data_IF_503723140186
#
_entry.id   IF_503723140186
#
_cell.length_a   1.000
_cell.length_b   1.000
_cell.length_c   1.000
_cell.angle_alpha   90.00
_cell.angle_beta   90.00
_cell.angle_gamma   90.00
#
_symmetry.space_group_name_H-M   'P 1'
#
loop_
_entity.id
_entity.type
_entity.pdbx_description
1 polymer ?
#
# COMPACT_ATOMS: atom_id res chain seq x y z
N UNK A 1 9.13 2.07 -20.10
CA UNK A 1 10.43 1.26 -19.74
C UNK A 1 10.33 0.29 -19.20
N UNK A 2 10.72 -1.18 -19.50
CA UNK A 2 10.68 -2.58 -19.08
C UNK A 2 11.68 -2.76 -18.74
N UNK A 3 11.70 -2.97 -17.01
CA UNK A 3 12.62 -2.42 -16.35
C UNK A 3 13.07 -4.81 -16.21
N UNK A 4 12.00 -5.71 -16.48
CA UNK A 4 12.07 -6.72 -16.65
C UNK A 4 13.55 -8.14 -17.38
N UNK A 5 14.02 -7.14 -17.76
CA UNK A 5 15.17 -7.50 -18.59
C UNK A 5 15.72 -8.26 -18.03
N UNK A 6 15.97 -9.45 -18.63
CA UNK A 6 17.06 -11.14 -18.04
C UNK A 6 16.76 -11.12 -15.98
N UNK A 7 15.69 -11.58 -16.07
CA UNK A 7 15.16 -12.08 -14.74
C UNK A 7 16.02 -13.02 -13.76
N UNK A 8 16.33 -12.86 -12.93
CA UNK A 8 17.24 -13.80 -11.99
C UNK A 8 16.75 -13.82 -10.57
N UNK A 9 16.93 -15.35 -10.45
CA UNK A 9 16.11 -15.89 -9.27
C UNK A 9 17.16 -16.39 -8.63
N UNK A 10 17.38 -15.93 -7.05
CA UNK A 10 18.14 -16.20 -5.77
C UNK A 10 17.88 -17.13 -4.81
N UNK A 11 18.01 -18.63 -5.16
CA UNK A 11 17.72 -19.45 -4.02
C UNK A 11 18.69 -19.87 -3.22
N UNK A 12 18.10 -19.51 -1.71
CA UNK A 12 18.91 -19.84 -0.66
C UNK A 12 19.14 -21.09 0.02
N UNK A 13 19.74 -21.53 0.16
CA UNK A 13 20.27 -23.17 1.04
C UNK A 13 20.33 -23.20 2.61
N UNK A 14 19.80 -22.50 3.29
CA UNK A 14 19.69 -22.40 4.74
C UNK A 14 20.59 -23.82 5.77
N UNK A 15 20.04 -25.02 5.20
CA UNK A 15 20.57 -26.49 6.07
C UNK A 15 22.08 -26.52 5.53
N UNK A 16 22.27 -25.86 4.46
CA UNK A 16 23.80 -25.71 4.08
C UNK A 16 25.08 -24.93 5.13
N UNK A 17 24.49 -23.67 5.65
CA UNK A 17 24.67 -22.90 6.33
C UNK A 17 24.92 -23.79 7.42
N UNK A 18 23.71 -24.54 8.23
CA UNK A 18 23.99 -25.12 9.51
C UNK A 18 24.84 -26.12 9.69
N UNK A 19 25.45 -27.05 8.32
CA UNK A 19 26.33 -28.36 8.22
C UNK A 19 27.46 -27.57 8.47
N UNK A 20 27.95 -26.68 7.95
CA UNK A 20 29.28 -25.93 8.06
C UNK A 20 29.56 -25.47 9.37
N UNK A 21 29.20 -25.31 10.10
CA UNK A 21 29.25 -24.49 11.44
C UNK A 21 29.74 -23.39 11.83
N UNK A 22 29.38 -22.48 10.51
CA UNK A 22 29.61 -21.33 10.18
C UNK A 22 29.06 -20.17 11.43
N UNK A 23 30.40 -19.41 12.17
CA UNK A 23 29.78 -18.71 13.22
C UNK A 23 29.02 -17.42 12.43
N UNK A 24 28.12 -17.27 12.90
CA UNK A 24 26.95 -16.36 12.77
C UNK A 24 27.18 -14.99 12.80
N UNK A 25 26.60 -14.10 12.37
CA UNK A 25 26.83 -12.57 13.07
C UNK A 25 26.16 -12.12 14.23
N UNK A 26 26.23 -11.20 14.49
CA UNK A 26 25.39 -10.00 15.51
C UNK A 26 24.14 -9.77 14.39
N UNK A 27 23.24 -9.49 14.76
CA UNK A 27 21.97 -8.88 14.25
C UNK A 27 21.14 -7.74 14.99
N UNK A 28 20.92 -6.77 14.52
CA UNK A 28 20.26 -6.12 15.08
C UNK A 28 18.63 -5.88 14.81
N UNK A 29 17.54 -5.60 15.20
CA UNK A 29 16.22 -5.64 15.00
C UNK A 29 15.81 -4.50 15.39
N UNK A 30 15.29 -3.78 14.60
CA UNK A 30 14.61 -1.97 15.02
C UNK A 30 13.50 -2.16 14.17
N UNK A 31 12.79 -1.85 15.42
CA UNK A 31 11.56 -1.52 15.66
C UNK A 31 11.00 -0.16 15.80
N UNK A 32 10.04 0.77 15.14
CA UNK A 32 10.02 2.08 15.45
C UNK A 32 8.26 2.18 14.97
N UNK A 33 7.99 3.25 16.29
CA UNK A 33 6.20 3.46 16.37
C UNK A 33 6.19 4.89 16.68
N UNK A 34 5.26 5.43 15.97
CA UNK A 34 5.11 6.97 15.37
C UNK A 34 4.42 7.68 16.69
N UNK A 35 3.20 6.55 16.96
CA UNK A 35 1.83 7.88 17.74
C UNK A 35 1.56 6.39 18.30
N UNK A 36 0.92 6.13 18.97
CA UNK A 36 0.16 5.03 20.24
C UNK A 36 -1.60 5.22 19.98
N UNK A 37 -2.17 6.50 19.34
CA UNK A 37 -3.06 6.48 19.01
C UNK A 37 -3.54 6.13 17.16
N UNK A 38 -2.85 6.23 16.71
CA UNK A 38 -2.79 6.21 15.33
C UNK A 38 -1.87 4.71 15.20
N UNK A 39 -1.49 4.18 15.68
CA UNK A 39 -0.47 2.68 15.97
C UNK A 39 -0.89 2.20 17.15
N UNK A 40 -2.36 1.38 17.36
CA UNK A 40 -2.05 0.94 18.63
C UNK A 40 -0.73 0.18 19.48
N UNK A 41 -0.82 0.28 20.44
CA UNK A 41 0.71 -0.46 20.64
C UNK A 41 0.91 -1.84 21.20
N UNK A 42 -0.44 -2.52 21.04
CA UNK A 42 -0.40 -3.93 20.30
C UNK A 42 -0.19 -4.76 19.76
N UNK A 43 0.01 -3.82 18.47
CA UNK A 43 0.90 -4.07 17.30
C UNK A 43 2.09 -4.01 17.23
N UNK A 44 2.77 -2.76 17.75
CA UNK A 44 4.25 -3.20 18.18
C UNK A 44 4.59 -4.14 18.66
N UNK A 45 3.65 -4.42 20.14
CA UNK A 45 4.13 -5.45 20.98
C UNK A 45 4.17 -6.90 20.23
N UNK A 46 2.84 -6.76 19.34
CA UNK A 46 3.18 -8.64 18.34
C UNK A 46 4.48 -8.76 17.77
N UNK A 47 4.75 -7.40 16.97
CA UNK A 47 6.00 -7.56 16.05
C UNK A 47 7.44 -7.61 16.88
N UNK A 48 7.23 -7.29 18.06
CA UNK A 48 8.48 -7.29 18.78
C UNK A 48 8.38 -8.65 19.71
N UNK A 49 7.38 -9.05 19.64
CA UNK A 49 7.15 -10.97 20.23
C UNK A 49 7.67 -11.96 19.46
N UNK A 50 7.02 -11.20 18.10
CA UNK A 50 7.34 -11.75 16.80
C UNK A 50 9.03 -12.12 16.81
N UNK A 51 9.86 -10.67 16.11
CA UNK A 51 11.04 -10.84 16.37
C UNK A 51 12.25 -11.35 17.40
N UNK A 52 11.54 -11.09 18.90
CA UNK A 52 12.39 -11.89 19.70
C UNK A 52 12.50 -13.42 19.67
N UNK A 53 11.47 -14.37 19.22
CA UNK A 53 11.08 -15.98 18.83
C UNK A 53 11.69 -15.85 17.95
N UNK A 54 12.72 -15.17 16.97
CA UNK A 54 13.50 -15.61 16.08
C UNK A 54 14.23 -16.91 16.21
N UNK A 55 14.58 -17.99 15.10
CA UNK A 55 15.20 -19.00 15.22
C UNK A 55 16.64 -18.29 14.94
N UNK A 56 17.48 -17.66 16.08
CA UNK A 56 18.70 -17.06 15.96
C UNK A 56 19.27 -17.42 17.59
N UNK A 57 20.58 -17.42 17.47
CA UNK A 57 21.28 -17.56 18.47
C UNK A 57 21.44 -16.12 19.69
N UNK A 58 19.98 -16.59 21.16
CA UNK A 58 19.61 -15.26 21.50
C UNK A 58 20.96 -13.98 22.43
N UNK A 59 22.14 -15.01 22.15
CA UNK A 59 22.93 -13.83 22.23
C UNK A 59 23.96 -13.30 21.37
N UNK A 60 23.21 -13.07 19.75
CA UNK A 60 23.76 -12.42 19.00
C UNK A 60 22.31 -11.61 18.03
N UNK A 61 21.03 -11.76 18.89
CA UNK A 61 20.04 -11.15 18.41
C UNK A 61 19.89 -9.92 19.57
N UNK A 62 19.37 -8.89 18.96
CA UNK A 62 18.92 -7.57 19.67
C UNK A 62 18.37 -7.19 19.24
N UNK A 63 16.87 -6.40 19.72
CA UNK A 63 16.12 -5.69 19.48
C UNK A 63 15.78 -4.46 20.20
N UNK A 64 15.43 -3.27 19.41
CA UNK A 64 15.81 -1.90 19.90
C UNK A 64 14.37 -1.65 18.97
N UNK A 65 13.32 -0.58 19.98
CA UNK A 65 11.78 -0.26 20.18
C UNK A 65 12.52 1.26 19.73
N UNK A 66 12.12 2.08 19.04
CA UNK A 66 12.24 3.69 19.11
C UNK A 66 10.50 4.42 19.11
N UNK A 67 10.69 5.38 19.57
CA UNK A 67 9.08 5.61 19.70
C UNK A 67 9.39 6.96 19.55
N UNK A 68 8.14 7.71 18.27
CA UNK A 68 8.79 9.19 18.05
C UNK A 68 7.49 10.08 19.17
N UNK A 69 6.67 8.87 19.87
CA UNK A 69 5.75 10.06 20.60
C UNK A 69 5.93 10.07 22.41
N UNK A 70 7.22 9.34 22.10
CA UNK A 70 7.92 9.02 23.76
C UNK A 70 6.97 8.46 25.11
N UNK A 71 5.85 8.15 24.17
CA UNK A 71 4.36 7.38 25.31
C UNK A 71 5.13 6.58 26.20
N UNK A 72 4.21 6.67 28.01
CA UNK A 72 4.08 5.81 28.58
C UNK A 72 3.59 5.32 28.40
N UNK A 73 2.60 4.87 27.46
CA UNK A 73 2.01 4.01 27.54
C UNK A 73 2.45 2.80 26.39
N UNK A 74 3.71 2.95 25.37
CA UNK A 74 3.91 2.59 24.58
C UNK A 74 5.24 1.33 25.62
N UNK A 75 5.87 2.40 26.26
CA UNK A 75 6.74 1.60 26.90
C UNK A 75 6.04 0.96 28.44
N UNK A 76 5.22 0.87 29.01
CA UNK A 76 4.37 0.26 29.55
C UNK A 76 3.80 -1.12 28.92
N UNK A 77 2.95 -1.31 27.78
CA UNK A 77 3.25 -2.27 26.57
C UNK A 77 4.51 -2.98 26.27
N UNK A 78 5.42 -2.48 26.11
CA UNK A 78 6.69 -3.61 26.22
C UNK A 78 7.21 -3.76 27.50
N UNK A 79 6.75 -3.05 28.62
CA UNK A 79 7.26 -4.22 29.70
C UNK A 79 6.22 -5.70 29.97
N UNK A 80 4.90 -4.90 29.71
CA UNK A 80 3.99 -6.04 29.48
C UNK A 80 4.12 -7.34 28.83
N UNK A 81 4.60 -6.88 27.63
CA UNK A 81 5.26 -7.50 26.76
C UNK A 81 6.40 -8.23 26.92
N UNK A 82 7.41 -7.84 28.08
CA UNK A 82 8.71 -8.61 28.25
C UNK A 82 8.27 -9.60 29.34
N UNK A 83 7.43 -9.51 30.08
CA UNK A 83 6.76 -10.73 30.88
C UNK A 83 6.27 -12.09 30.12
N UNK A 84 5.65 -11.65 29.17
CA UNK A 84 4.74 -12.47 28.20
C UNK A 84 5.77 -13.32 27.34
N UNK A 85 6.54 -12.90 26.74
CA UNK A 85 7.99 -13.17 26.26
C UNK A 85 8.89 -14.16 26.80
N UNK A 86 8.66 -14.05 27.94
CA UNK A 86 9.04 -14.67 28.66
C UNK A 86 8.42 -16.51 28.55
N UNK A 87 7.22 -16.55 28.30
CA UNK A 87 6.58 -17.53 28.15
C UNK A 87 6.26 -17.94 26.55
N UNK A 88 6.22 -17.07 26.02
CA UNK A 88 6.15 -16.85 24.55
C UNK A 88 7.43 -17.60 23.54
N UNK A 89 8.38 -17.16 23.59
CA UNK A 89 9.58 -17.40 23.42
C UNK A 89 10.52 -19.28 23.37
N UNK A 90 9.93 -19.20 24.58
CA UNK A 90 10.28 -20.73 24.36
C UNK A 90 9.80 -21.99 24.01
N UNK A 91 7.82 -21.43 23.85
CA UNK A 91 7.26 -21.85 23.26
C UNK A 91 6.82 -22.34 21.96
N UNK A 92 7.42 -21.00 21.42
CA UNK A 92 8.01 -21.12 19.87
C UNK A 92 8.52 -21.97 19.62
N UNK A 93 9.76 -22.11 20.22
CA UNK A 93 11.14 -22.58 20.38
C UNK A 93 10.82 -24.69 20.28
N UNK A 94 9.85 -24.40 21.56
CA UNK A 94 10.15 -26.07 21.97
C UNK A 94 8.93 -26.53 20.31
N UNK A 95 7.92 -25.89 20.29
CA UNK A 95 7.23 -26.34 19.27
C UNK A 95 7.46 -25.88 17.52
N UNK A 96 8.37 -25.37 17.18
CA UNK A 96 8.82 -25.28 15.93
C UNK A 96 8.03 -24.33 15.45
N UNK A 97 7.10 -23.14 15.94
CA UNK A 97 5.88 -22.27 15.74
C UNK A 97 6.57 -21.44 14.69
N UNK A 98 5.88 -21.53 13.42
CA UNK A 98 6.59 -20.97 12.20
C UNK A 98 5.98 -19.29 11.92
N UNK A 99 4.68 -19.24 12.37
CA UNK A 99 4.18 -17.72 12.44
C UNK A 99 4.21 -17.05 14.07
N UNK A 100 4.91 -16.42 14.21
CA UNK A 100 5.53 -16.31 15.62
C UNK A 100 5.37 -14.72 16.51
N UNK A 101 4.23 -14.73 15.57
CA UNK A 101 3.03 -13.15 15.85
C UNK A 101 2.26 -13.75 16.58
N UNK A 102 1.60 -13.32 17.66
CA UNK A 102 0.82 -14.14 18.96
C UNK A 102 -0.81 -13.90 17.81
N UNK A 103 -1.02 -12.79 17.44
CA UNK A 103 -2.37 -12.70 16.86
C UNK A 103 -2.58 -13.46 15.71
N UNK A 104 -1.69 -13.50 14.86
CA UNK A 104 -2.07 -14.26 13.69
C UNK A 104 -1.83 -15.48 14.03
N UNK A 105 -1.04 -16.12 15.08
CA UNK A 105 -1.14 -17.43 15.33
C UNK A 105 -2.73 -18.03 15.92
N UNK A 106 -2.86 -17.38 17.15
CA UNK A 106 -4.57 -17.72 17.97
C UNK A 106 -5.35 -17.34 17.18
N UNK A 107 -5.26 -16.64 16.23
CA UNK A 107 -6.56 -15.64 15.19
C UNK A 107 -6.82 -15.89 13.87
N UNK A 108 -5.77 -16.34 13.85
CA UNK A 108 -5.31 -16.30 12.02
C UNK A 108 -6.19 -17.61 11.30
N UNK A 109 -6.12 -18.65 11.96
CA UNK A 109 -6.97 -19.23 11.41
C UNK A 109 -5.74 -20.96 11.39
N UNK A 110 -4.17 -20.33 11.80
CA UNK A 110 -3.69 -21.87 11.24
C UNK A 110 -2.81 -22.47 12.48
N UNK A 111 -3.53 -21.86 13.72
CA UNK A 111 -2.85 -22.00 14.98
C UNK A 111 -3.82 -23.11 15.80
N UNK A 112 -4.97 -23.49 15.40
CA UNK A 112 -6.02 -24.52 16.51
C UNK A 112 -5.24 -25.80 16.00
N UNK A 113 -4.63 -26.39 17.18
CA UNK A 113 -4.54 -28.02 17.11
C UNK A 113 -5.11 -28.54 16.51
N UNK A 114 -5.12 -28.66 15.17
CA UNK A 114 -5.78 -30.22 14.15
C UNK A 114 -5.57 -31.26 14.93
N UNK A 115 -6.42 -32.03 14.95
CA UNK A 115 -6.94 -33.43 15.72
C UNK A 115 -5.88 -34.38 14.83
N UNK A 116 -5.77 -34.17 13.48
CA UNK A 116 -4.40 -35.25 13.02
C UNK A 116 -3.57 -34.75 12.59
N UNK A 117 -2.75 -33.71 13.30
CA UNK A 117 -1.42 -33.80 13.23
C UNK A 117 -0.56 -34.66 14.05
N UNK A 118 0.14 -35.79 13.45
CA UNK A 118 0.38 -37.25 14.07
C UNK A 118 2.12 -37.17 15.35
N UNK A 119 1.73 -36.05 16.13
CA UNK A 119 2.94 -35.67 16.72
C UNK A 119 2.20 -34.75 17.95
N UNK A 120 1.81 -35.35 18.04
CA UNK A 120 1.32 -34.64 19.72
C UNK A 120 2.21 -34.77 21.03
N UNK A 121 3.21 -34.35 21.40
CA UNK A 121 3.61 -34.24 22.68
C UNK A 121 2.75 -34.21 23.59
N UNK A 122 2.97 -35.47 24.48
CA UNK A 122 1.62 -35.55 25.67
C UNK A 122 1.60 -34.01 26.33
N UNK A 123 0.76 -33.62 26.15
CA UNK A 123 0.69 -31.63 26.91
C UNK A 123 1.02 -30.86 26.35
N UNK A 124 0.87 -30.78 24.66
CA UNK A 124 0.88 -29.38 24.06
C UNK A 124 -0.61 -28.96 23.55
N UNK A 125 -1.57 -29.32 23.79
CA UNK A 125 -3.51 -28.85 23.76
C UNK A 125 -3.15 -28.17 24.92
N UNK A 126 -2.79 -28.40 26.18
CA UNK A 126 -2.93 -27.81 27.37
C UNK A 126 -2.19 -26.51 27.83
N UNK A 127 -0.93 -26.87 27.00
CA UNK A 127 0.35 -25.39 27.19
C UNK A 127 -0.37 -24.64 26.51
N UNK A 128 -0.28 -24.86 24.57
CA UNK A 128 -1.60 -24.24 23.92
C UNK A 128 -2.48 -22.93 24.58
N UNK A 129 -3.38 -24.24 25.13
CA UNK A 129 -4.65 -23.55 26.21
C UNK A 129 -3.78 -21.85 26.89
N UNK A 130 -2.86 -22.66 27.91
CA UNK A 130 -2.28 -21.48 28.86
C UNK A 130 -1.83 -20.62 28.10
N UNK A 131 -0.90 -20.61 27.49
CA UNK A 131 -0.11 -19.34 27.01
C UNK A 131 -1.28 -18.73 25.48
N UNK A 132 -2.44 -19.55 25.25
CA UNK A 132 -3.31 -18.45 24.42
C UNK A 132 -3.92 -17.16 25.40
N UNK A 133 -4.44 -17.74 26.81
CA UNK A 133 -4.95 -17.19 27.69
C UNK A 133 -4.15 -15.98 28.70
N UNK A 134 -2.57 -16.29 28.88
CA UNK A 134 -1.68 -15.35 29.10
C UNK A 134 -1.76 -14.49 28.16
N UNK A 135 -1.68 -14.64 26.76
CA UNK A 135 -1.65 -13.81 25.68
C UNK A 135 -2.93 -12.90 25.65
N UNK A 136 -3.87 -13.48 25.57
CA UNK A 136 -5.38 -12.80 25.95
C UNK A 136 -5.08 -11.67 27.12
N UNK A 137 -4.94 -12.18 28.01
CA UNK A 137 -4.87 -11.40 29.46
C UNK A 137 -3.69 -10.60 29.26
N UNK A 138 -2.43 -10.59 28.72
CA UNK A 138 -1.43 -9.28 27.88
C UNK A 138 -2.79 -8.25 27.17
N UNK A 139 -3.67 -8.81 26.28
CA UNK A 139 -4.17 -7.93 25.05
C UNK A 139 -4.92 -6.90 25.98
N UNK A 140 -5.71 -7.73 27.20
CA UNK A 140 -6.55 -7.01 28.11
C UNK A 140 -5.79 -5.96 28.90
N UNK A 141 -4.89 -6.27 29.45
CA UNK A 141 -3.84 -5.15 30.09
C UNK A 141 -3.42 -3.73 29.35
N UNK A 142 -2.96 -4.08 28.07
CA UNK A 142 -2.97 -2.86 27.16
C UNK A 142 -3.91 -1.92 26.82
N UNK A 143 -5.46 -2.84 26.77
CA UNK A 143 -6.77 -1.98 26.57
C UNK A 143 -6.92 -1.41 27.55
N UNK A 144 -6.95 -1.99 28.58
CA UNK A 144 -7.28 -1.23 29.76
C UNK A 144 -6.51 -0.21 30.04
N UNK A 145 -5.05 -0.09 29.89
CA UNK A 145 -4.36 0.97 29.80
C UNK A 145 -4.22 2.54 28.67
N UNK A 146 -5.43 1.48 27.50
CA UNK A 146 -5.35 2.15 26.24
C UNK A 146 -6.67 2.94 26.78
N UNK A 147 -7.64 2.83 27.32
CA UNK A 147 -8.92 3.44 27.78
C UNK A 147 -8.97 4.25 29.13
N UNK A 148 -7.88 3.56 30.23
CA UNK A 148 -8.14 4.35 31.76
C UNK A 148 -7.22 5.22 31.83
N UNK A 149 -5.73 4.85 31.25
CA UNK A 149 -4.32 5.62 31.25
C UNK A 149 -3.94 4.62 31.43
N UNK A 150 -2.23 4.65 32.02
CA UNK A 150 -1.02 3.90 32.67
C UNK A 150 -1.63 3.70 34.18
N UNK A 151 -1.53 2.62 34.24
CA UNK A 151 -1.70 2.59 35.99
C UNK A 151 -0.54 2.56 36.68
N UNK A 152 0.09 3.63 36.23
CA UNK A 152 1.74 3.96 37.03
C UNK A 152 1.66 5.75 37.42
N UNK A 153 2.30 6.03 38.39
CA UNK A 153 2.56 7.50 38.39
C UNK A 153 4.24 7.12 38.16
N UNK A 154 3.70 8.85 37.26
CA UNK A 154 5.70 9.25 36.26
C UNK A 154 6.79 9.20 37.25
N UNK A 155 7.09 7.87 37.95
CA UNK A 155 8.14 7.67 39.00
C UNK A 155 8.96 6.31 38.77
N UNK A 156 9.87 6.58 39.27
CA UNK A 156 10.76 5.06 38.75
C UNK A 156 11.25 4.99 37.78
N UNK A 157 10.58 3.80 37.08
CA UNK A 157 10.96 3.55 35.67
C UNK A 157 10.47 4.35 34.79
N UNK A 158 9.31 5.11 34.76
CA UNK A 158 8.50 5.95 34.26
C UNK A 158 9.40 7.45 34.35
N UNK A 159 9.90 7.78 35.33
CA UNK A 159 10.52 8.92 35.49
C UNK A 159 11.20 10.00 34.05
N UNK A 160 11.51 9.24 33.01
CA UNK A 160 12.46 9.99 32.27
C UNK A 160 11.11 10.68 31.55
N UNK A 161 10.18 10.40 31.46
CA UNK A 161 8.77 10.95 30.49
C UNK A 161 8.28 11.63 31.85
N UNK A 162 8.75 12.15 32.66
CA UNK A 162 7.86 13.51 33.39
C UNK A 162 8.43 14.65 33.13
N UNK A 163 7.36 15.52 32.37
CA UNK A 163 8.12 16.81 31.96
C UNK A 163 8.51 17.24 30.26
N UNK A 164 8.17 15.31 29.63
CA UNK A 164 8.53 15.98 28.12
C UNK A 164 7.58 16.21 27.46
N UNK A 165 7.82 16.74 26.58
CA UNK A 165 6.55 17.36 25.17
C UNK A 165 6.78 16.19 23.92
N UNK A 166 5.77 15.78 23.73
CA UNK A 166 5.85 14.68 23.33
C UNK A 166 5.95 15.13 21.81
N UNK A 167 5.62 16.58 21.42
CA UNK A 167 5.88 17.04 20.28
C UNK A 167 6.92 17.53 20.04
N UNK A 168 8.06 17.62 20.83
CA UNK A 168 9.28 18.40 20.52
C UNK A 168 9.94 18.05 21.84
N UNK A 169 11.15 16.78 21.32
CA UNK A 169 11.70 16.39 22.50
C UNK A 169 13.19 16.30 21.57
N UNK A 170 14.48 16.07 22.31
CA UNK A 170 15.46 15.51 21.13
C UNK A 170 15.50 14.41 21.02
N UNK A 171 16.23 14.26 19.58
CA UNK A 171 16.44 12.76 19.39
C UNK A 171 17.64 12.24 19.73
N UNK A 172 17.32 11.55 20.06
CA UNK A 172 18.45 10.53 21.26
C UNK A 172 19.24 9.81 19.94
N UNK A 173 18.83 9.35 18.64
CA UNK A 173 19.88 8.57 17.95
C UNK A 173 19.29 9.30 16.38
N UNK A 174 20.61 9.47 15.42
CA UNK A 174 20.22 9.98 14.25
C UNK A 174 20.51 9.00 13.71
N UNK A 175 19.56 7.87 12.82
CA UNK A 175 19.76 6.75 12.35
C UNK A 175 20.10 7.13 10.43
N UNK A 176 21.16 6.38 9.74
CA UNK A 176 21.71 6.79 8.35
C UNK A 176 20.35 7.15 7.35
N UNK A 177 19.05 7.73 7.76
CA UNK A 177 17.92 7.78 6.72
C UNK A 177 18.53 9.17 5.95
N UNK A 178 18.06 8.93 4.20
CA UNK A 178 19.07 10.58 3.95
C UNK A 178 17.26 11.60 4.00
N UNK A 179 17.27 12.74 4.73
CA UNK A 179 16.10 13.36 4.49
C UNK A 179 16.23 14.40 3.35
N UNK A 180 15.00 14.69 3.45
CA UNK A 180 14.36 15.42 1.82
C UNK A 180 13.07 15.18 0.80
N UNK A 181 13.17 14.05 1.09
CA UNK A 181 11.53 13.44 0.58
C UNK A 181 10.57 12.91 1.79
N UNK A 182 9.26 12.40 1.34
CA UNK A 182 8.45 11.77 1.78
C UNK A 182 8.65 10.22 1.93
N UNK A 183 9.84 10.24 0.59
CA UNK A 183 10.09 8.62 0.27
C UNK A 183 11.31 8.64 0.46
N UNK A 184 11.68 8.79 1.76
CA UNK A 184 13.07 8.80 2.35
C UNK A 184 14.07 7.47 1.98
N UNK A 185 12.98 6.55 1.93
CA UNK A 185 13.51 4.58 1.55
C UNK A 185 13.98 4.63 0.40
N UNK A 186 13.34 5.27 -0.91
CA UNK A 186 13.43 5.10 -1.60
C UNK A 186 15.47 6.42 -2.51
N UNK A 187 14.91 7.27 -1.78
CA UNK A 187 16.32 8.54 -1.66
C UNK A 187 17.11 7.93 -1.47
N UNK A 188 17.50 6.90 -0.29
CA UNK A 188 18.38 6.14 0.61
C UNK A 188 18.88 5.26 0.28
N UNK A 189 18.05 4.43 -0.84
CA UNK A 189 18.15 3.20 -1.81
C UNK A 189 19.12 3.70 -3.12
N UNK A 190 18.81 5.15 -3.61
CA UNK A 190 19.57 5.70 -4.71
C UNK A 190 20.99 6.22 -4.13
N UNK A 191 20.99 6.60 -3.13
CA UNK A 191 22.60 7.35 -2.44
C UNK A 191 23.70 5.73 -2.46
N UNK A 192 22.63 5.10 -1.57
CA UNK A 192 23.77 3.64 -1.49
C UNK A 192 23.81 2.83 -2.47
N UNK A 193 23.52 2.78 -3.61
CA UNK A 193 23.89 2.13 -4.82
C UNK A 193 24.24 3.15 -5.88
N UNK A 194 24.21 4.43 -5.62
CA UNK A 194 25.05 5.70 -6.46
C UNK A 194 26.66 5.30 -5.47
N UNK A 195 26.72 4.66 -4.50
CA UNK A 195 28.51 4.69 -3.73
C UNK A 195 28.54 3.44 -4.11
N UNK A 196 27.81 2.69 -5.47
CA UNK A 196 28.10 1.18 -5.92
C UNK A 196 28.32 0.18 -5.21
N UNK A 197 27.29 0.24 -4.17
CA UNK A 197 26.59 -0.88 -3.64
C UNK A 197 25.62 -1.85 -4.25
N UNK A 198 25.25 -3.31 -4.08
CA UNK A 198 24.61 -3.98 -4.66
C UNK A 198 23.36 -4.37 -3.97
N UNK A 199 22.36 -4.69 -4.04
CA UNK A 199 20.53 -4.91 -3.20
C UNK A 199 20.83 -6.47 -3.56
N UNK A 200 20.44 -7.57 -3.36
CA UNK A 200 19.73 -9.06 -3.55
C UNK A 200 18.30 -8.65 -2.76
N UNK A 201 17.53 -9.73 -3.80
CA UNK A 201 16.08 -10.18 -3.28
C UNK A 201 16.23 -11.84 -3.52
N UNK A 202 15.96 -11.96 -2.08
CA UNK A 202 15.94 -13.61 -2.07
C UNK A 202 14.62 -14.38 -3.26
N UNK A 203 14.38 -15.09 -3.59
CA UNK A 203 13.01 -15.78 -3.59
C UNK A 203 13.18 -16.42 -2.83
N UNK A 204 11.97 -16.53 -1.62
CA UNK A 204 11.39 -17.67 -0.67
C UNK A 204 10.26 -18.28 -1.04
N UNK A 205 10.06 -19.80 -0.49
CA UNK A 205 9.07 -20.51 -0.77
C UNK A 205 7.96 -19.48 0.08
N UNK A 206 8.12 -19.16 1.15
CA UNK A 206 7.54 -18.64 2.06
C UNK A 206 7.28 -17.41 2.51
N UNK A 207 6.44 -16.47 2.52
CA UNK A 207 6.56 -14.75 2.91
C UNK A 207 7.47 -14.57 4.35
N UNK A 208 8.72 -14.15 4.41
CA UNK A 208 9.57 -14.11 5.74
C UNK A 208 8.79 -13.18 6.57
N UNK A 209 8.39 -12.05 5.72
CA UNK A 209 7.62 -11.17 6.59
C UNK A 209 6.17 -10.38 5.88
N UNK A 210 5.20 -10.68 6.97
CA UNK A 210 3.72 -10.69 6.47
C UNK A 210 3.47 -9.29 7.63
N UNK A 211 2.71 -8.27 6.72
CA UNK A 211 2.25 -7.06 7.65
C UNK A 211 0.92 -7.32 7.08
N UNK A 212 0.17 -6.21 8.09
CA UNK A 212 -1.25 -5.83 7.73
C UNK A 212 -1.21 -4.64 6.61
N UNK A 213 -2.10 -4.77 5.90
CA UNK A 213 -2.56 -4.62 4.47
C UNK A 213 -3.75 -2.98 4.72
N UNK A 214 -4.02 -2.01 4.51
CA UNK A 214 -5.14 -1.25 4.65
C UNK A 214 -6.23 -1.91 3.54
N UNK A 215 -7.64 -2.50 4.01
CA UNK A 215 -8.21 -3.01 3.34
C UNK A 215 -9.22 -2.19 1.73
N UNK A 216 -8.47 -0.68 1.86
CA UNK A 216 -8.79 -0.46 0.30
C UNK A 216 -9.44 1.55 0.71
N UNK A 217 -9.74 1.89 -0.29
CA UNK A 217 -10.62 3.38 -0.58
C UNK A 217 -9.01 4.17 0.24
N UNK A 218 -9.93 5.44 0.67
CA UNK A 218 -8.87 6.59 0.89
C UNK A 218 -8.10 6.33 1.55
N UNK A 219 -7.38 5.26 2.29
CA UNK A 219 -6.25 5.14 3.27
C UNK A 219 -5.00 4.81 2.45
N UNK A 220 -5.13 4.13 1.23
CA UNK A 220 -4.40 4.03 0.05
C UNK A 220 -3.93 4.81 -0.70
N UNK A 221 -5.11 5.44 -0.65
CA UNK A 221 -5.25 6.81 -1.89
C UNK A 221 -4.33 7.91 -0.99
N UNK A 222 -4.17 7.84 0.04
CA UNK A 222 -3.61 9.14 0.52
C UNK A 222 -1.64 8.19 0.80
N UNK A 223 -1.72 7.29 0.85
CA UNK A 223 -0.63 6.83 1.18
C UNK A 223 0.16 6.64 -0.61
N UNK A 224 -0.81 6.21 -1.40
CA UNK A 224 0.22 6.42 -2.78
C UNK A 224 0.05 7.82 -3.02
N UNK A 225 -0.56 9.05 -2.73
CA UNK A 225 -0.36 10.32 -3.11
C UNK A 225 1.19 10.55 -2.30
N UNK A 226 1.11 10.10 -1.21
CA UNK A 226 2.66 10.79 -0.41
C UNK A 226 3.95 10.02 -0.89
N UNK A 227 3.67 8.64 -1.87
CA UNK A 227 4.61 8.27 -2.75
C UNK A 227 5.24 9.16 -3.68
N UNK A 228 4.02 9.34 -4.42
CA UNK A 228 4.13 9.92 -5.53
C UNK A 228 4.89 11.63 -5.34
N UNK A 229 4.29 11.74 -4.39
CA UNK A 229 4.89 13.59 -3.95
C UNK A 229 6.54 13.38 -3.25
N UNK A 230 6.87 12.44 -2.93
CA UNK A 230 8.09 11.90 -2.65
C UNK A 230 8.92 11.45 -3.86
N UNK A 231 8.30 10.71 -4.68
CA UNK A 231 9.01 10.39 -5.92
C UNK A 231 9.13 11.40 -6.71
N UNK A 232 8.48 12.83 -6.80
CA UNK A 232 8.54 13.94 -7.21
C UNK A 232 9.83 14.60 -6.53
N UNK A 233 9.84 14.81 -5.34
CA UNK A 233 10.81 15.37 -4.04
C UNK A 233 12.52 14.74 -4.92
N UNK A 234 12.35 13.02 -4.57
CA UNK A 234 13.32 12.72 -5.37
C UNK A 234 14.15 13.21 -6.57
N UNK A 235 13.27 12.94 -7.33
CA UNK A 235 13.36 13.02 -8.87
C UNK A 235 14.00 14.59 -9.36
N UNK A 236 13.33 15.62 -8.68
CA UNK A 236 13.58 17.16 -8.75
C UNK A 236 15.45 17.19 -7.40
N UNK A 237 15.07 16.38 -6.75
CA UNK A 237 16.84 16.75 -5.82
C UNK A 237 18.25 16.52 -6.65
N UNK A 238 19.19 17.11 -5.96
CA UNK A 238 20.51 16.75 -6.60
C UNK A 238 20.82 15.58 -6.16
N UNK A 239 19.82 14.60 -5.30
CA UNK A 239 20.44 13.59 -5.48
C UNK A 239 19.72 11.99 -6.68
N UNK A 240 19.18 12.95 -7.68
CA UNK A 240 18.49 12.05 -8.62
C UNK A 240 19.29 11.53 -9.53
N UNK A 241 18.13 9.82 -9.80
CA UNK A 241 18.76 9.15 -10.58
C UNK A 241 19.40 9.32 -12.08
N UNK A 242 19.36 10.34 -12.71
CA UNK A 242 19.68 11.18 -13.87
C UNK A 242 21.15 11.69 -13.59
N UNK A 243 21.24 12.25 -12.31
CA UNK A 243 22.47 13.68 -11.92
C UNK A 243 23.43 12.22 -11.66
N UNK A 244 23.08 11.28 -11.14
CA UNK A 244 23.85 9.87 -10.37
C UNK A 244 24.22 8.80 -11.44
N UNK A 245 24.05 9.01 -12.40
CA UNK A 245 24.71 8.08 -13.46
C UNK A 245 25.77 8.98 -14.51
N UNK A 246 25.90 10.33 -14.21
CA UNK A 246 27.16 11.55 -14.87
C UNK A 246 28.04 11.43 -13.34
N UNK A 247 27.69 11.47 -12.37
CA UNK A 247 28.08 12.05 -11.17
C UNK A 247 28.47 10.82 -9.80
N UNK A 248 27.66 9.75 -10.56
CA UNK A 248 28.38 8.55 -9.21
C UNK A 248 28.89 7.40 -9.93
N UNK A 249 28.77 6.45 -9.47
CA UNK A 249 28.54 4.82 -9.43
C UNK A 249 27.22 3.87 -9.74
N UNK A 250 26.38 4.79 -10.04
CA UNK A 250 24.94 4.25 -10.72
C UNK A 250 24.98 3.59 -11.76
N UNK A 251 24.75 2.51 -12.12
CA UNK A 251 24.48 1.87 -13.37
C UNK A 251 23.09 2.35 -14.52
N UNK A 252 23.82 2.18 -15.34
CA UNK A 252 22.31 3.02 -16.17
C UNK A 252 21.26 2.11 -16.69
N UNK A 253 21.45 0.90 -16.55
CA UNK A 253 19.81 0.07 -16.16
C UNK A 253 19.30 0.57 -15.18
N UNK A 254 19.77 0.46 -13.66
CA UNK A 254 19.52 0.92 -12.56
C UNK A 254 18.72 2.22 -12.48
N UNK A 255 19.98 3.29 -13.06
CA UNK A 255 19.01 4.60 -13.16
C UNK A 255 17.46 4.34 -13.97
N UNK A 256 17.63 4.12 -14.82
CA UNK A 256 16.65 3.49 -15.49
C UNK A 256 15.09 2.46 -14.79
N UNK A 257 16.01 1.58 -14.12
CA UNK A 257 14.88 1.22 -12.77
C UNK A 257 14.32 2.14 -11.93
N UNK A 258 15.29 3.07 -11.43
CA UNK A 258 14.47 3.99 -10.54
C UNK A 258 13.83 5.05 -10.59
N UNK A 259 14.14 5.60 -12.69
CA UNK A 259 13.33 6.78 -13.18
C UNK A 259 12.20 5.70 -13.52
N UNK A 260 12.24 4.49 -13.96
CA UNK A 260 10.55 3.95 -13.95
C UNK A 260 9.25 4.48 -12.61
N UNK A 261 9.93 4.21 -11.65
CA UNK A 261 9.45 4.17 -10.35
C UNK A 261 9.07 5.53 -9.91
N UNK A 262 10.30 6.55 -10.15
CA UNK A 262 9.80 8.09 -9.91
C UNK A 262 9.12 8.83 -10.66
N UNK A 263 9.01 7.81 -12.05
CA UNK A 263 7.57 9.23 -12.79
C UNK A 263 6.35 8.09 -13.50
N UNK A 264 6.19 7.27 -12.35
CA UNK A 264 4.70 6.75 -12.13
C UNK A 264 3.85 7.64 -11.80
N UNK A 265 4.01 8.82 -11.67
CA UNK A 265 3.15 9.94 -11.07
C UNK A 265 2.92 11.21 -12.41
N UNK A 266 3.71 11.12 -13.52
CA UNK A 266 3.55 11.83 -14.97
C UNK A 266 2.71 11.13 -15.72
N UNK A 267 2.02 9.83 -15.01
CA UNK A 267 1.48 8.74 -16.43
C UNK A 267 0.10 9.14 -15.93
N UNK A 268 -0.34 10.16 -14.85
CA UNK A 268 -1.68 10.88 -14.39
C UNK A 268 -2.43 11.58 -15.28
N UNK A 269 -1.18 12.30 -15.64
CA UNK A 269 -2.25 13.22 -16.91
C UNK A 269 -2.38 13.15 -18.01
N UNK A 270 -1.76 12.60 -18.73
CA UNK A 270 -1.72 11.63 -20.19
C UNK A 270 -2.80 10.35 -20.24
N UNK A 271 -3.20 9.84 -19.23
CA UNK A 271 -3.66 8.53 -18.90
C UNK A 271 -5.65 9.37 -18.62
N UNK A 272 -5.36 10.37 -18.00
CA UNK A 272 -6.48 11.35 -17.39
C UNK A 272 -7.48 11.53 -19.25
N UNK A 273 -6.19 12.60 -20.31
CA UNK A 273 -6.71 12.72 -20.85
C UNK A 273 -7.35 11.73 -21.99
N UNK A 274 -6.58 10.59 -22.05
CA UNK A 274 -6.47 9.92 -22.35
C UNK A 274 -8.36 9.18 -22.30
N UNK A 275 -8.89 9.01 -21.16
CA UNK A 275 -9.73 8.21 -20.82
C UNK A 275 -10.75 9.82 -21.05
N UNK A 276 -10.85 11.08 -21.28
CA UNK A 276 -11.81 11.57 -22.00
C UNK A 276 -12.01 11.66 -23.37
N UNK A 277 -10.82 11.37 -24.09
CA UNK A 277 -10.91 11.49 -25.47
C UNK A 277 -12.30 10.80 -26.11
N UNK A 278 -12.07 9.52 -25.65
CA UNK A 278 -13.67 8.47 -26.26
C UNK A 278 -14.87 9.52 -26.67
N UNK A 279 -15.17 9.92 -24.83
CA UNK A 279 -16.45 10.70 -24.81
C UNK A 279 -16.42 12.49 -25.74
N UNK A 280 -15.42 12.92 -25.48
CA UNK A 280 -14.62 14.38 -26.22
C UNK A 280 -15.41 13.87 -28.03
N UNK A 281 -14.88 12.55 -28.58
CA UNK A 281 -15.13 12.18 -29.74
C UNK A 281 -16.76 11.59 -30.22
N UNK A 282 -17.28 11.18 -29.31
CA UNK A 282 -19.19 10.81 -29.33
C UNK A 282 -19.71 12.48 -29.22
N UNK A 283 -19.36 13.62 -28.68
CA UNK A 283 -19.86 14.76 -28.43
C UNK A 283 -19.72 15.33 -29.28
N UNK A 284 -19.01 15.47 -29.91
CA UNK A 284 -18.36 16.39 -31.00
C UNK A 284 -18.83 15.65 -32.84
N UNK A 285 -18.72 14.35 -32.83
CA UNK A 285 -19.13 13.86 -34.03
C UNK A 285 -17.76 13.90 -34.55
N UNK A 286 -16.43 13.69 -33.56
CA UNK A 286 -15.27 13.70 -33.91
C UNK A 286 -14.56 11.72 -33.99
N UNK A 287 -13.73 11.60 -34.49
CA UNK A 287 -13.00 10.15 -34.35
C UNK A 287 -11.88 10.53 -34.24
N UNK A 288 -11.14 9.65 -33.07
CA UNK A 288 -9.30 9.16 -33.12
C UNK A 288 -9.17 8.05 -33.19
N UNK A 289 -9.95 6.88 -33.85
CA UNK A 289 -9.61 5.99 -33.90
C UNK A 289 -9.84 5.86 -35.74
N UNK A 290 -8.85 4.88 -36.00
CA UNK A 290 -9.20 5.05 -37.22
C UNK A 290 -10.92 4.19 -37.62
N UNK A 291 -11.19 4.30 -39.08
CA UNK A 291 -12.89 3.55 -39.15
C UNK A 291 -12.68 2.16 -39.24
N UNK A 292 -14.28 1.64 -38.68
CA UNK A 292 -14.07 0.07 -38.60
C UNK A 292 -13.88 -0.11 -40.11
N UNK A 293 -14.36 0.86 -41.41
CA UNK A 293 -13.74 0.73 -42.86
C UNK A 293 -12.29 0.29 -43.01
N UNK A 294 -11.47 1.17 -42.03
CA UNK A 294 -10.13 1.56 -42.66
C UNK A 294 -8.86 -0.26 -41.85
N UNK A 295 -8.38 -0.99 -42.65
CA UNK A 295 -7.85 -1.53 -42.15
C UNK A 295 -6.79 -1.52 -41.25
N UNK A 296 -6.08 -0.22 -40.90
CA UNK A 296 -5.51 0.17 -39.41
C UNK A 296 -6.04 -0.02 -38.17
N UNK A 297 -7.37 -0.35 -38.10
CA UNK A 297 -8.08 -0.73 -37.19
C UNK A 297 -7.52 -1.85 -36.87
N UNK A 298 -7.27 -2.92 -36.98
CA UNK A 298 -7.04 -4.35 -37.09
C UNK A 298 -5.07 -4.17 -35.99
N UNK A 299 -4.54 -2.51 -36.81
CA UNK A 299 -3.43 -2.87 -35.70
C UNK A 299 -3.72 -2.49 -34.17
N UNK A 300 -4.79 -1.43 -33.92
CA UNK A 300 -4.57 -1.34 -32.60
C UNK A 300 -5.60 -2.33 -31.97
N UNK A 301 -6.54 -2.88 -32.67
CA UNK A 301 -7.29 -4.13 -32.28
C UNK A 301 -6.18 -5.35 -31.51
N UNK A 302 -5.22 -5.82 -32.32
CA UNK A 302 -4.48 -6.55 -32.26
C UNK A 302 -3.35 -6.05 -31.35
N UNK A 303 -3.14 -4.92 -31.08
CA UNK A 303 -1.93 -4.15 -30.04
C UNK A 303 -2.83 -4.47 -28.80
N UNK A 304 -4.05 -3.86 -28.61
CA UNK A 304 -5.26 -4.11 -27.38
C UNK A 304 -5.29 -5.75 -27.17
N UNK A 305 -5.62 -6.07 -27.82
CA UNK A 305 -5.67 -7.88 -27.52
C UNK A 305 -4.15 -8.17 -27.12
N UNK A 306 -3.16 -8.31 -27.88
CA UNK A 306 -1.75 -8.71 -27.19
C UNK A 306 -1.54 -7.82 -25.72
N UNK A 307 -1.70 -6.83 -25.51
CA UNK A 307 -0.97 -6.19 -24.32
C UNK A 307 -1.94 -6.99 -23.34
N UNK A 308 -3.16 -7.22 -23.62
CA UNK A 308 -4.38 -7.65 -22.35
C UNK A 308 -4.22 -9.42 -21.99
N UNK A 309 -3.60 -10.09 -23.17
CA UNK A 309 -3.31 -11.50 -23.13
C UNK A 309 -1.86 -11.63 -22.58
N UNK A 310 -0.74 -10.73 -23.04
CA UNK A 310 0.28 -10.59 -22.04
C UNK A 310 0.68 -10.32 -21.21
N UNK A 311 -0.18 -9.49 -20.29
CA UNK A 311 -0.66 -8.86 -19.04
C UNK A 311 -1.35 -9.92 -18.22
N UNK A 312 -2.20 -10.55 -18.55
CA UNK A 312 -2.96 -12.05 -18.23
C UNK A 312 -1.94 -12.73 -17.53
N UNK A 313 -1.11 -13.46 -19.04
CA UNK A 313 0.01 -14.83 -19.01
C UNK A 313 0.95 -14.14 -17.95
N UNK A 314 1.33 -13.11 -18.04
CA UNK A 314 2.16 -12.49 -16.55
C UNK A 314 1.60 -12.88 -15.41
N UNK A 315 0.26 -12.85 -14.76
CA UNK A 315 -0.40 -12.84 -13.73
C UNK A 315 -0.68 -14.41 -13.64
N UNK A 316 -1.05 -15.10 -14.07
CA UNK A 316 -1.12 -16.23 -14.40
C UNK A 316 0.00 -17.39 -13.89
N UNK A 317 1.40 -16.34 -14.69
CA UNK A 317 2.41 -17.47 -14.85
C UNK A 317 3.12 -17.24 -12.91
N UNK A 318 2.54 -15.66 -12.11
CA UNK A 318 2.44 -15.63 -10.80
C UNK A 318 1.89 -15.82 -9.91
N UNK A 319 1.12 -17.06 -10.46
CA UNK A 319 0.55 -17.87 -9.74
C UNK A 319 -1.10 -16.63 -9.57
N UNK A 320 -0.78 -16.02 -9.56
CA UNK A 320 -2.48 -14.94 -9.12
C UNK A 320 -3.44 -15.51 -10.39
N UNK A 321 -4.51 -15.21 -9.92
CA UNK A 321 -5.74 -15.13 -10.02
C UNK A 321 -6.01 -14.37 -11.47
N UNK A 322 -7.18 -14.83 -12.23
CA UNK A 322 -7.83 -13.54 -13.26
C UNK A 322 -8.36 -12.56 -12.79
N UNK A 323 -8.94 -12.86 -11.86
CA UNK A 323 -9.85 -11.59 -10.53
C UNK A 323 -8.82 -11.09 -10.50
N UNK A 324 -7.57 -11.21 -10.20
CA UNK A 324 -6.59 -10.52 -9.22
C UNK A 324 -5.81 -9.40 -10.49
N UNK A 325 -5.67 -9.89 -11.49
CA UNK A 325 -5.50 -9.39 -13.10
C UNK A 325 -6.16 -7.93 -13.57
N UNK A 326 -7.74 -8.58 -13.37
CA UNK A 326 -9.17 -7.71 -13.67
C UNK A 326 -8.85 -6.77 -12.46
N UNK A 327 -8.45 -6.89 -11.35
CA UNK A 327 -8.55 -5.90 -10.12
C UNK A 327 -7.34 -5.17 -10.11
N UNK A 328 -6.52 -5.56 -10.84
CA UNK A 328 -4.92 -4.89 -10.86
C UNK A 328 -5.30 -3.84 -11.99
N UNK A 329 -5.75 -4.48 -13.10
CA UNK A 329 -6.35 -3.14 -13.74
C UNK A 329 -6.75 -2.12 -14.08
N UNK A 330 -8.26 -2.55 -12.90
CA UNK A 330 -9.33 -1.46 -12.60
C UNK A 330 -8.22 -0.27 -11.99
N UNK A 331 -7.27 -1.13 -10.62
CA UNK A 331 -7.33 0.10 -9.55
C UNK A 331 -5.97 0.64 -10.44
N UNK A 332 -5.37 0.63 -10.85
CA UNK A 332 -4.43 1.08 -11.52
C UNK A 332 -4.77 2.53 -12.61
N UNK A 333 -6.18 2.35 -13.28
CA UNK A 333 -6.73 3.67 -13.49
C UNK A 333 -7.37 4.30 -12.77
N UNK A 334 -7.87 3.90 -11.46
CA UNK A 334 -7.98 4.52 -10.26
C UNK A 334 -7.48 5.25 -9.89
N UNK A 335 -6.31 4.99 -9.51
CA UNK A 335 -5.06 5.46 -8.92
C UNK A 335 -4.42 6.57 -9.26
N UNK A 336 -4.51 6.09 -10.86
CA UNK A 336 -3.98 7.01 -11.52
C UNK A 336 -4.58 8.30 -11.94
N UNK A 337 -5.64 8.26 -11.95
CA UNK A 337 -7.28 9.70 -11.87
C UNK A 337 -7.23 9.90 -10.33
N UNK A 338 -7.27 9.14 -9.29
CA UNK A 338 -6.97 9.86 -8.17
C UNK A 338 -6.06 10.31 -7.48
N UNK A 339 -5.35 9.43 -7.01
CA UNK A 339 -3.77 9.58 -5.74
C UNK A 339 -2.48 10.05 -6.86
N UNK A 340 -2.12 9.40 -7.75
CA UNK A 340 -1.14 10.15 -8.70
C UNK A 340 -1.43 11.30 -9.16
N UNK A 341 -2.72 11.34 -9.72
CA UNK A 341 -2.93 12.90 -10.31
C UNK A 341 -2.95 13.60 -9.31
N UNK A 342 -3.30 13.93 -8.10
CA UNK A 342 -3.29 14.77 -6.95
C UNK A 342 -1.89 14.86 -6.50
N UNK A 343 -1.20 13.70 -6.20
CA UNK A 343 -0.13 13.55 -5.65
C UNK A 343 1.26 14.53 -6.92
N UNK A 344 0.77 14.10 -8.25
CA UNK A 344 2.01 14.86 -9.18
C UNK A 344 1.14 16.44 -9.08
N UNK A 345 -0.15 16.81 -8.81
CA UNK A 345 -0.11 18.14 -9.06
C UNK A 345 -0.24 19.00 -7.94
N UNK A 346 0.30 18.03 -6.75
CA UNK A 346 0.32 19.13 -5.12
C UNK A 346 1.58 19.15 -4.69
N UNK A 347 2.91 18.54 -5.97
CA UNK A 347 4.42 18.53 -5.98
C UNK A 347 4.65 20.27 -6.22
N UNK A 348 3.81 21.06 -7.49
CA UNK A 348 4.38 22.27 -8.25
C UNK A 348 3.85 23.25 -7.39
N UNK A 349 3.28 23.31 -6.38
CA UNK A 349 2.85 24.86 -5.36
C UNK A 349 3.94 24.30 -4.66
N UNK A 350 4.40 22.72 -3.72
CA UNK A 350 5.60 23.08 -2.89
C UNK A 350 7.04 23.27 -3.41
N UNK A 351 7.06 22.78 -4.68
CA UNK A 351 8.53 23.03 -5.30
C UNK A 351 9.01 24.64 -5.63
N UNK A 352 7.40 25.65 -6.07
CA UNK A 352 7.42 26.92 -6.42
C UNK A 352 7.65 27.32 -4.84
N UNK A 353 7.90 26.70 -3.56
CA UNK A 353 7.39 27.23 -2.35
C UNK A 353 6.41 28.05 -1.71
N UNK A 354 5.48 27.82 -2.72
CA UNK A 354 4.05 28.19 -2.26
C UNK A 354 3.06 27.40 -0.97
N UNK A 355 3.64 26.34 -0.60
CA UNK A 355 3.02 25.46 0.47
C UNK A 355 4.27 24.76 1.05
N UNK A 356 3.77 24.70 2.47
CA UNK A 356 4.94 23.78 3.76
C UNK A 356 4.46 22.41 3.22
N UNK A 357 6.08 21.50 3.90
CA UNK A 357 5.83 20.06 3.67
C UNK A 357 4.84 19.46 4.76
N UNK A 358 3.98 18.75 5.10
CA UNK A 358 3.23 18.25 6.06
C UNK A 358 3.03 16.99 6.07
N UNK A 359 3.73 16.13 6.76
CA UNK A 359 3.72 14.79 6.89
C UNK A 359 2.87 14.24 7.82
N UNK A 360 1.47 13.46 7.24
CA UNK A 360 0.48 12.92 7.79
C UNK A 360 1.17 11.25 8.35
N UNK A 361 0.76 11.37 9.48
CA UNK A 361 1.03 9.52 10.16
C UNK A 361 -0.26 8.91 9.76
N UNK A 362 0.15 7.55 8.43
CA UNK A 362 -1.52 6.80 8.08
C UNK A 362 -1.95 6.13 9.57
N UNK A 363 -2.78 6.02 9.80
CA UNK A 363 -3.46 5.36 10.60
C UNK A 363 -3.41 4.00 10.62
N UNK A 364 -2.89 3.43 11.50
CA UNK A 364 -3.25 1.78 11.33
C UNK A 364 -3.88 0.90 12.08
N UNK A 365 -5.19 1.29 11.92
CA UNK A 365 -6.76 1.79 12.77
C UNK A 365 -6.97 0.21 12.94
N UNK A 366 -6.65 -0.55 11.43
CA UNK A 366 -7.41 -2.02 11.42
C UNK A 366 -7.42 -3.62 12.11
N UNK A 367 -6.24 -3.25 13.10
CA UNK A 367 -5.61 -4.02 14.00
C UNK A 367 -6.96 -4.47 15.16
N UNK A 368 -7.08 -3.43 15.60
CA UNK A 368 -8.08 -3.20 16.95
C UNK A 368 -9.51 -3.63 16.22
N UNK A 369 -10.13 -3.43 15.57
CA UNK A 369 -11.34 -4.00 14.71
C UNK A 369 -11.20 -5.48 14.56
N UNK A 370 -10.16 -6.01 14.35
CA UNK A 370 -9.64 -7.74 14.23
C UNK A 370 -9.72 -8.60 15.52
N UNK A 371 -9.53 -7.65 16.83
CA UNK A 371 -9.59 -8.15 17.68
C UNK A 371 -10.85 -8.58 18.65
N UNK A 372 -11.92 -8.04 18.11
CA UNK A 372 -13.17 -7.89 18.30
C UNK A 372 -14.02 -8.18 17.07
N UNK A 373 -13.99 -7.82 15.82
CA UNK A 373 -14.69 -8.56 14.72
C UNK A 373 -14.73 -9.95 14.94
N UNK A 374 -16.13 -10.77 14.21
CA UNK A 374 -16.43 -12.25 14.14
C UNK A 374 -15.80 -12.04 12.61
N UNK A 375 -15.27 -13.45 12.46
CA UNK A 375 -14.77 -13.83 11.08
C UNK A 375 -16.01 -13.49 9.78
N UNK A 376 -16.88 -13.37 10.18
CA UNK A 376 -17.79 -13.10 9.25
C UNK A 376 -18.24 -11.41 9.18
N UNK A 377 -18.09 -10.82 9.45
CA UNK A 377 -17.97 -9.16 9.67
C UNK A 377 -16.48 -9.11 8.95
N UNK A 378 -15.60 -9.55 8.91
CA UNK A 378 -14.55 -9.62 8.04
C UNK A 378 -14.76 -10.02 6.86
N UNK A 379 -15.10 -11.35 6.43
CA UNK A 379 -15.53 -11.84 5.01
C UNK A 379 -16.41 -10.92 4.57
N UNK A 380 -17.68 -10.27 4.90
CA UNK A 380 -18.83 -10.02 4.38
C UNK A 380 -18.28 -8.65 3.68
N UNK A 381 -17.29 -7.50 4.03
CA UNK A 381 -16.50 -6.57 4.11
C UNK A 381 -15.05 -6.66 2.69
N UNK A 382 -14.66 -7.97 2.64
CA UNK A 382 -13.31 -8.12 1.74
C UNK A 382 -13.94 -7.62 0.39
N UNK A 383 -12.86 -7.07 -0.10
CA UNK A 383 -12.95 -6.43 -1.68
C UNK A 383 -13.65 -5.75 -1.47
N UNK A 384 -14.10 -4.83 -0.50
CA UNK A 384 -15.44 -3.71 -1.16
C UNK A 384 -14.31 -2.52 -1.22
N UNK A 385 -14.85 -1.50 -2.43
CA UNK A 385 -14.04 -0.18 -2.91
C UNK A 385 -14.82 0.84 -1.78
N UNK A 386 -14.45 1.79 -0.69
CA UNK A 386 -14.89 2.64 0.06
C UNK A 386 -14.82 3.87 -0.21
N UNK A 387 -15.08 4.78 -0.03
CA UNK A 387 -15.31 6.78 -0.04
C UNK A 387 -15.18 7.12 1.25
N UNK A 388 -14.83 8.19 0.67
CA UNK A 388 -14.80 9.49 1.98
C UNK A 388 -14.81 11.26 1.72
N UNK A 389 -15.02 12.02 1.60
CA UNK A 389 -15.70 13.36 1.50
C UNK A 389 -14.49 13.79 0.74
N UNK A 390 -13.28 12.96 0.50
CA UNK A 390 -11.96 13.93 -0.20
C UNK A 390 -12.45 14.27 -1.55
N UNK A 391 -11.59 15.08 -2.25
CA UNK A 391 -11.66 15.94 -3.51
C UNK A 391 -11.46 14.73 -4.56
N UNK A 392 -10.50 13.44 -3.98
CA UNK A 392 -9.44 13.03 -4.83
C UNK A 392 -10.52 11.96 -5.27
N UNK A 393 -11.83 11.93 -5.03
CA UNK A 393 -13.16 11.05 -5.71
C UNK A 393 -13.32 11.91 -6.93
N UNK A 394 -13.42 13.26 -7.01
CA UNK A 394 -14.23 14.10 -8.12
C UNK A 394 -13.66 13.72 -9.64
N UNK A 395 -12.41 13.41 -9.95
CA UNK A 395 -11.74 13.42 -10.91
C UNK A 395 -12.53 11.98 -11.95
N UNK A 396 -11.85 10.90 -10.98
CA UNK A 396 -12.77 9.17 -11.73
C UNK A 396 -14.01 9.68 -11.84
N UNK A 397 -14.94 10.36 -10.76
CA UNK A 397 -16.63 10.21 -11.01
C UNK A 397 -16.98 11.27 -12.02
N UNK A 398 -15.84 12.16 -12.20
CA UNK A 398 -16.16 12.67 -13.80
C UNK A 398 -16.14 12.13 -14.50
N UNK A 399 -15.04 11.36 -14.73
CA UNK A 399 -14.30 10.67 -16.33
C UNK A 399 -15.68 9.47 -16.25
N UNK A 400 -16.22 9.13 -14.84
CA UNK A 400 -17.20 8.13 -14.86
C UNK A 400 -18.53 8.70 -15.73
N UNK A 401 -19.29 10.04 -15.01
CA UNK A 401 -20.13 10.33 -16.03
C UNK A 401 -20.53 10.67 -17.20
N UNK A 402 -19.12 11.42 -17.43
CA UNK A 402 -18.54 11.92 -18.79
C UNK A 402 -19.12 10.59 -20.16
N UNK A 403 -18.28 9.64 -19.53
CA UNK A 403 -18.63 8.54 -20.64
C UNK A 403 -19.90 7.47 -20.56
N UNK A 404 -20.54 8.09 -19.44
CA UNK A 404 -22.09 7.77 -19.24
C UNK A 404 -22.89 8.05 -20.04
N UNK A 405 -22.63 9.77 -19.67
CA UNK A 405 -23.21 10.68 -20.82
C UNK A 405 -23.16 10.03 -22.30
N UNK A 406 -21.72 10.30 -22.68
CA UNK A 406 -21.14 9.79 -24.13
C UNK A 406 -22.21 8.37 -24.44
N UNK A 407 -22.00 7.63 -23.81
CA UNK A 407 -23.05 6.29 -24.10
C UNK A 407 -24.39 6.48 -23.98
N UNK A 408 -24.85 6.92 -23.45
CA UNK A 408 -26.59 7.34 -23.23
C UNK A 408 -26.48 8.58 -24.93
N UNK A 409 -25.65 9.26 -25.39
CA UNK A 409 -25.91 10.24 -26.25
C UNK A 409 -25.81 8.85 -27.54
N UNK A 410 -24.79 8.23 -27.43
CA UNK A 410 -24.46 7.28 -29.11
C UNK A 410 -26.07 6.52 -29.09
N UNK A 411 -26.69 5.89 -27.76
CA UNK A 411 -27.49 5.19 -27.85
C UNK A 411 -28.76 6.13 -28.94
N UNK A 412 -29.09 7.23 -28.15
CA UNK A 412 -30.54 7.96 -28.61
C UNK A 412 -30.35 8.76 -29.93
N UNK A 413 -28.73 9.20 -30.12
CA UNK A 413 -28.97 9.40 -31.41
C UNK A 413 -28.81 8.78 -32.64
N UNK A 414 -28.81 7.37 -32.01
CA UNK A 414 -28.74 6.62 -32.92
C UNK A 414 -27.51 6.02 -33.45
N UNK A 415 -26.14 6.33 -33.07
CA UNK A 415 -24.97 6.71 -33.71
C UNK A 415 -24.57 5.63 -34.56
N UNK A 416 -23.93 5.98 -35.80
CA UNK A 416 -23.30 4.86 -36.66
C UNK A 416 -22.70 4.19 -36.65
N UNK A 417 -22.54 3.23 -37.06
CA UNK A 417 -21.54 2.06 -37.19
C UNK A 417 -20.21 2.40 -37.22
N UNK A 418 -19.93 3.80 -38.02
CA UNK A 418 -18.44 4.68 -38.00
C UNK A 418 -18.10 5.11 -36.39
N UNK A 419 -18.68 4.98 -35.31
CA UNK A 419 -18.18 5.19 -33.95
C UNK A 419 -17.91 4.17 -33.11
N UNK A 420 -18.02 2.56 -33.57
CA UNK A 420 -17.73 1.93 -32.60
C UNK A 420 -16.74 1.47 -31.88
N UNK A 421 -15.43 2.12 -32.55
CA UNK A 421 -13.99 2.06 -31.74
C UNK A 421 -14.41 3.10 -30.45
N UNK A 422 -14.65 4.11 -30.64
CA UNK A 422 -14.93 5.48 -29.50
C UNK A 422 -16.12 4.71 -28.62
N UNK A 423 -17.27 4.15 -29.08
CA UNK A 423 -18.10 3.36 -27.62
C UNK A 423 -17.33 2.38 -27.25
N UNK A 424 -16.74 1.74 -27.62
CA UNK A 424 -15.76 0.55 -27.12
C UNK A 424 -14.97 1.06 -26.15
N UNK A 425 -14.19 2.13 -26.62
CA UNK A 425 -13.82 3.06 -25.47
C UNK A 425 -14.27 3.36 -23.91
N UNK A 426 -15.29 3.99 -24.28
CA UNK A 426 -16.11 4.39 -23.51
C UNK A 426 -16.76 3.15 -22.47
N UNK A 427 -17.25 2.47 -22.76
CA UNK A 427 -17.76 0.97 -22.63
C UNK A 427 -16.46 0.41 -21.41
N UNK A 428 -15.07 0.15 -21.86
CA UNK A 428 -13.89 0.01 -21.33
C UNK A 428 -13.66 1.09 -20.17
N UNK A 429 -13.71 2.56 -20.59
CA UNK A 429 -13.43 3.01 -19.17
C UNK A 429 -14.59 2.99 -18.17
N UNK A 430 -16.03 2.48 -18.65
CA UNK A 430 -16.88 2.61 -17.39
C UNK A 430 -16.62 1.15 -16.40
N UNK A 431 -15.89 0.10 -17.22
CA UNK A 431 -16.05 -1.08 -16.94
C UNK A 431 -15.05 -0.77 -15.11
N UNK A 432 -13.75 -0.17 -16.55
CA UNK A 432 -13.06 -0.25 -15.32
C UNK A 432 -13.27 0.69 -13.90
N UNK A 433 -13.90 1.77 -14.07
CA UNK A 433 -15.03 2.18 -12.68
C UNK A 433 -15.51 2.09 -12.54
N UNK A 434 -16.13 0.66 -12.82
CA UNK A 434 -17.21 -0.15 -11.92
C UNK A 434 -17.45 -0.21 -10.83
N UNK A 435 -16.51 -0.28 -9.80
CA UNK A 435 -16.37 0.45 -8.05
C UNK A 435 -17.09 1.37 -7.92
N UNK A 436 -17.01 3.09 -8.62
CA UNK A 436 -17.53 4.02 -8.49
C UNK A 436 -18.88 4.14 -9.01
N UNK A 437 -19.64 2.62 -9.95
CA UNK A 437 -20.49 2.92 -10.49
C UNK A 437 -21.46 2.45 -9.76
N UNK A 438 -20.94 1.44 -9.28
CA UNK A 438 -21.41 0.76 -8.15
C UNK A 438 -21.70 1.43 -6.38
N UNK A 439 -20.54 2.31 -6.54
CA UNK A 439 -20.61 3.80 -4.98
C UNK A 439 -21.82 4.57 -5.63
N UNK A 440 -21.77 4.86 -6.49
CA UNK A 440 -22.92 5.81 -6.96
C UNK A 440 -24.89 5.26 -6.50
N UNK A 441 -25.33 3.70 -6.25
CA UNK A 441 -26.14 3.70 -5.56
C UNK A 441 -26.17 3.19 -4.07
N UNK A 442 -24.72 3.02 -3.79
CA UNK A 442 -24.59 2.52 -2.00
C UNK A 442 -24.35 3.63 -1.04
N UNK A 443 -24.85 3.46 0.26
CA UNK A 443 -24.68 4.53 0.89
C UNK A 443 -23.75 4.20 2.39
N UNK A 444 -23.17 5.28 3.23
CA UNK A 444 -22.07 4.96 3.77
C UNK A 444 -20.80 5.15 3.66
N UNK A 445 -19.93 4.17 4.05
CA UNK A 445 -18.15 4.29 3.74
C UNK A 445 -18.06 3.43 2.07
N UNK A 446 -19.32 2.89 1.58
CA UNK A 446 -19.22 1.92 -0.11
C UNK A 446 -20.07 3.25 -0.85
N UNK A 447 -20.87 4.40 -0.17
CA UNK A 447 -21.31 5.24 -1.23
C UNK A 447 -20.43 6.60 -1.96
N UNK A 448 -20.82 6.69 -2.85
CA UNK A 448 -19.85 8.07 -3.21
C UNK A 448 -20.38 9.39 -2.75
N UNK A 449 -20.13 10.41 -2.02
CA UNK A 449 -20.87 11.33 -0.95
C UNK A 449 -21.28 12.06 -2.32
N UNK A 450 -22.64 12.70 -1.62
CA UNK A 450 -23.24 13.45 -2.26
C UNK A 450 -22.53 14.81 -2.90
N UNK A 451 -21.32 15.00 -2.30
CA UNK A 451 -20.95 16.56 -2.41
C UNK A 451 -19.99 16.26 -3.46
N UNK A 452 -19.55 15.20 -3.66
CA UNK A 452 -18.59 14.21 -5.16
C UNK A 452 -19.41 14.43 -6.17
N UNK A 453 -20.30 13.96 -5.79
CA UNK A 453 -21.80 14.02 -7.06
C UNK A 453 -21.54 14.87 -7.64
N UNK A 454 -22.42 16.02 -7.22
CA UNK A 454 -22.44 17.48 -7.74
C UNK A 454 -21.47 17.92 -8.00
N UNK A 455 -20.28 17.94 -7.71
CA UNK A 455 -19.12 18.61 -8.50
C UNK A 455 -18.67 17.74 -9.68
N UNK A 456 -18.73 16.48 -9.59
CA UNK A 456 -18.40 15.55 -10.64
C UNK A 456 -19.60 15.84 -11.95
N UNK A 457 -21.02 15.65 -11.60
CA UNK A 457 -21.98 16.01 -12.63
C UNK A 457 -21.88 17.62 -12.72
N UNK A 458 -21.54 18.37 -12.29
CA UNK A 458 -21.50 19.61 -12.44
C UNK A 458 -20.41 19.88 -13.56
N UNK A 459 -18.83 19.39 -13.02
CA UNK A 459 -17.89 19.22 -13.97
C UNK A 459 -18.36 18.01 -15.86
N UNK A 460 -18.64 17.08 -15.24
CA UNK A 460 -19.21 16.33 -16.55
C UNK A 460 -20.05 17.30 -17.80
N UNK A 461 -21.16 17.81 -16.84
CA UNK A 461 -21.87 19.14 -17.91
C UNK A 461 -21.38 20.37 -18.29
N UNK A 462 -20.07 21.15 -17.93
CA UNK A 462 -19.06 21.46 -18.36
C UNK A 462 -18.47 21.33 -19.36
N UNK A 463 -17.86 19.96 -19.12
CA UNK A 463 -16.91 19.34 -20.16
C UNK A 463 -17.81 18.97 -21.52
N UNK A 464 -19.26 18.74 -21.61
CA UNK A 464 -20.14 18.12 -22.58
C UNK A 464 -20.25 19.96 -22.89
N UNK A 465 -21.22 20.74 -22.22
CA UNK A 465 -21.26 22.05 -23.02
C UNK A 465 -19.90 22.60 -23.74
N UNK A 466 -18.48 22.62 -23.37
CA UNK A 466 -17.87 23.08 -23.91
C UNK A 466 -17.02 22.44 -25.28
N UNK A 467 -17.26 20.85 -25.03
CA UNK A 467 -17.41 20.38 -26.16
C UNK A 467 -17.84 20.10 -27.33
N UNK A 468 -19.25 20.55 -27.11
CA UNK A 468 -20.41 21.03 -28.25
C UNK A 468 -20.25 22.22 -28.69
N UNK A 469 -19.97 23.19 -27.70
CA UNK A 469 -19.74 24.70 -28.15
C UNK A 469 -18.41 24.72 -29.27
N UNK A 470 -17.26 23.65 -29.07
CA UNK A 470 -16.29 23.95 -29.68
C UNK A 470 -16.33 23.43 -31.03
N UNK A 471 -17.08 22.43 -30.92
CA UNK A 471 -17.61 21.33 -32.42
C UNK A 471 -18.73 22.74 -33.22
N UNK A 472 -19.06 23.21 -32.60
CA UNK A 472 -20.08 24.25 -33.36
C UNK A 472 -19.24 25.33 -34.01
N UNK A 473 -18.00 26.01 -33.57
CA UNK A 473 -17.40 27.02 -34.20
C UNK A 473 -16.26 26.33 -35.32
N UNK A 474 -15.93 25.29 -35.39
CA UNK A 474 -15.08 24.64 -36.29
C UNK A 474 -15.75 23.85 -37.45
#
# INVERSE_FOLDING_TARGET
>A
MNVKWNPLQYRTYPQHLLNRGVELPPVDLFVTTADPVLEPPIITVNTVLSLLALDYPAHKLACYVSDDAASPLTFYSLMEASEFAKLWVPFCKKHDIQVRAPFMYFFGGDGEPNADTHDISMGFPQEWENIKNEYEQLCNRIEEAVQKGVPCDLTGEFADFSGINRRNHPSIVKVGLIYGSNTEDVLTGISIHARGWRSVYPDLDSPAFLGCASTGGPIIMTQIMRWITGFQETLFSTRSPILAIVTAKLQFRQSLGYLYILLWGHCSLPEFCYALLPAYSIFTNTHFLPMVSEPAIFILVALFIIHNVYTLLEYIKCGLSIRAWWNNMRMSRITNSTACLFGFLSFFPKFLGFSENVFEVTPKDQVTSIQGASVEELDNGRGQFTFNESPIFVPPTTLLFVNLTALAMAFLDGYSWLGLGEIFCSVWIVLTFLPFLKGLFQKGKYGVPWSTIWKSASLAFLFLYFSRQWASKG
#
